data_IF_428532716738
#
_entry.id   IF_428532716738
#
_cell.length_a   1.000
_cell.length_b   1.000
_cell.length_c   1.000
_cell.angle_alpha   90.00
_cell.angle_beta   90.00
_cell.angle_gamma   90.00
#
_symmetry.space_group_name_H-M   'P 1'
#
loop_
_entity.id
_entity.type
_entity.pdbx_description
1 polymer ?
#
# COMPACT_ATOMS: atom_id res chain seq x y z
N UNK A 1 63.00 -58.47 -20.55
CA UNK A 1 62.45 -59.91 -19.79
C UNK A 1 62.20 -59.85 -18.71
N UNK A 2 61.29 -60.27 -17.82
CA UNK A 2 60.80 -60.95 -16.74
C UNK A 2 59.88 -60.04 -16.52
N UNK A 3 58.49 -60.22 -16.29
CA UNK A 3 57.31 -60.30 -15.64
C UNK A 3 57.59 -60.33 -14.43
N UNK A 4 56.82 -59.96 -13.97
CA UNK A 4 56.93 -60.29 -12.23
C UNK A 4 54.85 -60.03 -12.07
N UNK A 5 53.88 -60.97 -11.87
CA UNK A 5 52.52 -60.65 -11.16
C UNK A 5 52.63 -60.67 -9.65
N UNK A 6 52.15 -59.44 -9.34
CA UNK A 6 51.28 -59.11 -8.26
C UNK A 6 49.79 -59.22 -7.88
N UNK A 7 49.66 -60.03 -7.07
CA UNK A 7 48.44 -60.54 -6.66
C UNK A 7 47.50 -60.03 -5.68
N UNK A 8 46.81 -59.33 -5.83
CA UNK A 8 46.17 -58.01 -4.72
C UNK A 8 45.06 -58.82 -4.03
N UNK A 9 45.13 -58.90 -2.71
CA UNK A 9 44.47 -59.86 -1.89
C UNK A 9 43.27 -58.97 -1.67
N UNK A 10 42.35 -59.03 -2.01
CA UNK A 10 40.68 -57.82 -2.16
C UNK A 10 40.33 -58.77 -0.34
N UNK A 11 40.44 -57.58 0.63
CA UNK A 11 40.10 -58.32 2.22
C UNK A 11 38.41 -56.91 1.86
N UNK A 12 37.76 -58.17 1.90
CA UNK A 12 36.52 -58.26 2.27
C UNK A 12 35.95 -57.75 3.79
N UNK A 13 35.85 -56.42 4.55
CA UNK A 13 35.37 -56.45 5.65
C UNK A 13 33.54 -55.68 5.71
N UNK A 14 33.42 -57.01 6.03
CA UNK A 14 31.74 -56.83 6.35
C UNK A 14 31.81 -56.11 7.66
N UNK A 15 30.83 -54.71 7.59
CA UNK A 15 30.85 -53.95 8.07
C UNK A 15 28.76 -54.46 8.66
N UNK A 16 29.06 -55.33 9.95
CA UNK A 16 27.64 -55.38 10.96
C UNK A 16 27.18 -54.35 11.20
N UNK A 17 26.23 -53.60 10.10
CA UNK A 17 24.88 -52.61 10.66
C UNK A 17 24.18 -52.80 11.94
N UNK A 18 24.85 -52.52 13.05
CA UNK A 18 23.87 -52.82 14.09
C UNK A 18 22.45 -51.64 13.86
N UNK A 19 21.55 -51.87 14.33
CA UNK A 19 20.33 -51.05 14.28
C UNK A 19 20.23 -50.25 15.53
N UNK A 20 20.37 -48.87 15.24
CA UNK A 20 20.23 -47.97 16.37
C UNK A 20 18.64 -48.37 16.67
N UNK A 21 18.33 -48.46 17.95
CA UNK A 21 16.66 -48.31 18.68
C UNK A 21 16.51 -47.23 18.21
N UNK A 22 15.46 -46.53 17.51
CA UNK A 22 15.35 -45.24 17.71
C UNK A 22 14.46 -45.42 18.90
N UNK A 23 14.93 -44.15 19.81
CA UNK A 23 14.15 -44.08 21.07
C UNK A 23 13.07 -42.56 20.43
N UNK A 24 11.99 -42.85 20.21
CA UNK A 24 11.24 -42.24 20.18
C UNK A 24 11.41 -41.00 20.68
N UNK A 25 11.56 -40.06 20.05
CA UNK A 25 11.56 -38.46 20.80
C UNK A 25 9.95 -38.38 20.40
N UNK A 26 9.16 -37.88 21.67
CA UNK A 26 7.93 -37.82 21.65
C UNK A 26 7.08 -37.12 20.48
N UNK A 27 7.29 -37.04 18.95
CA UNK A 27 6.41 -36.10 18.16
C UNK A 27 5.33 -35.40 18.89
N UNK A 28 5.64 -33.80 19.57
CA UNK A 28 4.21 -33.62 19.52
C UNK A 28 4.09 -32.76 18.61
N UNK A 29 1.98 -33.29 18.34
CA UNK A 29 1.37 -32.80 17.02
C UNK A 29 1.49 -31.35 17.16
N UNK A 30 2.13 -30.62 15.70
CA UNK A 30 2.34 -29.32 15.68
C UNK A 30 0.78 -28.62 15.12
N UNK A 31 0.09 -28.53 16.13
CA UNK A 31 -1.04 -28.04 15.78
C UNK A 31 -0.67 -26.66 15.16
N UNK A 32 -1.10 -27.29 13.52
CA UNK A 32 -0.61 -25.55 12.64
C UNK A 32 -1.98 -24.73 13.22
N UNK A 33 -1.58 -23.61 14.37
CA UNK A 33 -2.23 -22.26 13.61
C UNK A 33 -2.80 -22.15 13.13
N UNK A 34 -3.76 -22.47 11.82
CA UNK A 34 -4.09 -21.71 10.56
C UNK A 34 -4.83 -20.17 11.21
N UNK A 35 -3.50 -19.49 11.79
CA UNK A 35 -3.80 -17.94 11.60
C UNK A 35 -4.02 -17.72 10.15
N UNK A 36 -5.31 -17.61 9.75
CA UNK A 36 -6.12 -16.42 9.29
C UNK A 36 -5.27 -14.88 8.72
N UNK A 37 -4.48 -15.14 8.15
CA UNK A 37 -3.55 -14.08 7.38
C UNK A 37 -4.59 -13.19 6.62
N UNK A 38 -5.51 -13.26 6.37
CA UNK A 38 -6.05 -12.19 5.66
C UNK A 38 -5.57 -10.94 5.88
N UNK A 39 -5.19 -10.26 5.20
CA UNK A 39 -5.00 -8.43 5.27
C UNK A 39 -6.44 -7.53 5.40
N UNK A 40 -6.55 -7.16 6.33
CA UNK A 40 -7.37 -5.74 6.57
C UNK A 40 -6.93 -4.67 6.07
N UNK A 41 -7.67 -4.15 5.21
CA UNK A 41 -6.83 -2.50 5.33
C UNK A 41 -8.09 -1.39 6.06
N UNK A 42 -6.96 -0.38 5.84
CA UNK A 42 -7.26 0.52 6.92
C UNK A 42 -8.58 0.78 6.56
N UNK A 43 -8.65 0.93 5.01
CA UNK A 43 -10.32 1.16 4.47
C UNK A 43 -11.46 0.31 5.15
N UNK A 44 -11.25 -1.02 5.40
CA UNK A 44 -12.61 -2.37 6.28
C UNK A 44 -12.08 -2.15 7.18
N UNK A 45 -11.65 -1.33 8.42
CA UNK A 45 -11.53 -0.48 9.13
C UNK A 45 -12.49 -0.10 10.09
N UNK A 46 -13.68 0.05 9.75
CA UNK A 46 -15.31 1.17 9.35
C UNK A 46 -14.98 1.47 10.86
N UNK A 47 -15.05 0.15 11.94
CA UNK A 47 -15.67 0.24 13.15
C UNK A 47 -14.79 1.49 13.68
N UNK A 48 -13.53 1.44 13.59
CA UNK A 48 -12.28 2.55 14.06
C UNK A 48 -12.35 4.31 13.70
N UNK A 49 -12.77 4.36 12.24
CA UNK A 49 -12.78 5.75 11.85
C UNK A 49 -13.64 5.99 11.19
N UNK A 50 -15.16 5.64 11.40
CA UNK A 50 -16.40 5.94 10.89
C UNK A 50 -17.00 6.98 11.56
N UNK A 51 -16.60 6.67 13.21
CA UNK A 51 -16.81 7.65 14.72
C UNK A 51 -16.06 9.11 14.34
N UNK A 52 -14.76 8.50 13.55
CA UNK A 52 -14.14 10.14 13.46
C UNK A 52 -14.53 10.98 12.39
N UNK A 53 -15.74 10.14 11.57
CA UNK A 53 -16.23 11.06 10.57
C UNK A 53 -17.51 11.33 10.62
N UNK A 54 -18.24 11.33 11.39
CA UNK A 54 -19.50 11.38 12.08
C UNK A 54 -20.01 13.10 12.38
N UNK A 55 -20.88 13.41 11.44
CA UNK A 55 -21.11 14.87 10.72
C UNK A 55 -20.13 16.05 10.80
N UNK A 56 -18.89 15.40 10.36
CA UNK A 56 -18.21 16.02 9.57
C UNK A 56 -17.97 16.10 7.96
N UNK A 57 -18.11 17.22 7.64
CA UNK A 57 -18.20 17.21 5.73
C UNK A 57 -16.66 16.88 5.54
N UNK A 58 -16.69 15.79 5.06
CA UNK A 58 -15.22 14.96 4.23
C UNK A 58 -15.23 15.38 2.94
N UNK A 59 -14.02 15.38 2.55
CA UNK A 59 -13.05 15.51 1.56
C UNK A 59 -12.45 13.64 1.17
N UNK A 60 -12.61 13.30 0.29
CA UNK A 60 -12.32 11.84 -0.13
C UNK A 60 -11.38 12.18 -1.54
N UNK A 61 -9.69 11.37 -0.89
CA UNK A 61 -8.82 11.38 -1.84
C UNK A 61 -8.57 9.70 -2.26
N UNK A 62 -9.26 9.47 -3.49
CA UNK A 62 -9.76 8.11 -4.19
C UNK A 62 -9.28 8.16 -5.57
N UNK A 63 -9.39 6.62 -5.75
CA UNK A 63 -9.24 6.40 -7.11
C UNK A 63 -9.64 5.05 -7.33
N UNK A 64 -9.74 3.93 -8.25
CA UNK A 64 -10.40 2.86 -8.93
C UNK A 64 -9.59 1.80 -7.22
N UNK A 65 -8.63 1.76 -7.08
CA UNK A 65 -7.99 0.63 -5.30
C UNK A 65 -8.87 1.12 -4.62
N UNK A 66 -9.36 1.87 -4.18
CA UNK A 66 -10.20 2.27 -3.24
C UNK A 66 -11.57 1.46 -2.90
N UNK A 67 -11.18 0.83 -2.34
CA UNK A 67 -12.44 -0.48 -2.06
C UNK A 67 -12.22 -1.24 -0.96
N UNK A 68 -13.92 -1.52 -0.70
CA UNK A 68 -14.25 -2.35 0.19
C UNK A 68 -15.01 -3.47 -0.06
N UNK A 69 -14.18 -4.70 -0.11
CA UNK A 69 -14.88 -6.07 -0.47
C UNK A 69 -15.67 -5.89 -2.19
N UNK A 70 -14.97 -5.08 -2.83
CA UNK A 70 -15.26 -5.08 -4.08
C UNK A 70 -16.31 -3.86 -4.30
N UNK A 71 -16.72 -3.07 -3.73
CA UNK A 71 -17.04 -1.94 -3.52
C UNK A 71 -16.46 -0.46 -2.90
N UNK A 72 -16.80 0.51 -4.02
CA UNK A 72 -15.90 1.74 -3.82
C UNK A 72 -16.06 2.35 -2.20
N UNK A 73 -14.85 2.78 -1.79
CA UNK A 73 -15.04 3.44 -0.54
C UNK A 73 -16.28 4.52 -0.62
N UNK A 74 -16.29 5.28 -1.78
CA UNK A 74 -17.12 6.41 -1.39
C UNK A 74 -18.88 6.41 -1.60
N UNK A 75 -18.86 4.90 -2.17
CA UNK A 75 -20.01 4.58 -2.62
C UNK A 75 -20.50 4.20 -0.89
N UNK A 76 -20.02 3.16 -0.37
CA UNK A 76 -19.66 2.67 1.35
C UNK A 76 -20.23 3.92 2.05
N UNK A 77 -19.16 5.11 1.83
CA UNK A 77 -19.12 5.69 2.87
C UNK A 77 -20.27 6.53 2.85
N UNK A 78 -21.10 7.24 1.58
CA UNK A 78 -22.36 7.41 1.18
C UNK A 78 -23.62 6.47 1.71
N UNK A 79 -23.61 5.42 1.80
CA UNK A 79 -24.35 4.50 2.06
C UNK A 79 -24.42 4.62 3.94
N UNK A 80 -23.75 4.86 4.35
CA UNK A 80 -22.94 5.23 6.16
C UNK A 80 -23.16 6.47 6.46
N UNK A 81 -23.52 7.28 5.57
CA UNK A 81 -23.93 8.47 5.80
C UNK A 81 -23.65 9.16 6.18
N UNK A 82 -21.81 9.54 5.71
CA UNK A 82 -20.68 10.52 6.06
C UNK A 82 -21.38 11.33 4.95
N UNK A 83 -20.94 12.27 5.44
CA UNK A 83 -20.78 13.47 4.65
C UNK A 83 -20.13 14.23 3.36
N UNK A 84 -19.70 13.58 2.76
CA UNK A 84 -18.89 13.38 1.77
C UNK A 84 -19.10 14.68 0.55
N UNK A 85 -18.39 15.86 0.80
CA UNK A 85 -18.61 17.07 -0.08
C UNK A 85 -17.86 17.43 -1.47
N UNK A 86 -16.75 16.66 -1.76
CA UNK A 86 -16.10 16.59 -3.09
C UNK A 86 -15.01 15.18 -2.80
N UNK A 87 -14.94 14.50 -3.78
CA UNK A 87 -13.68 13.90 -3.98
C UNK A 87 -12.37 14.32 -5.21
N UNK A 88 -10.77 14.13 -4.39
CA UNK A 88 -9.59 14.44 -5.15
C UNK A 88 -9.42 13.38 -5.81
N UNK A 89 -8.90 13.52 -7.10
CA UNK A 89 -9.08 12.19 -8.10
C UNK A 89 -7.10 12.78 -8.44
N UNK A 90 -6.10 11.88 -7.98
CA UNK A 90 -5.10 11.51 -8.42
C UNK A 90 -5.02 11.12 -9.95
N UNK A 91 -3.49 11.00 -10.30
CA UNK A 91 -3.60 10.44 -11.74
C UNK A 91 -3.99 9.15 -12.12
N UNK A 92 -4.90 8.81 -13.06
CA UNK A 92 -5.48 7.72 -13.95
C UNK A 92 -6.89 8.06 -13.28
N UNK A 93 -7.82 9.05 -12.40
CA UNK A 93 -8.80 9.26 -12.44
C UNK A 93 -9.22 8.58 -11.09
N UNK A 94 -10.68 9.06 -11.00
CA UNK A 94 -11.42 8.47 -9.97
C UNK A 94 -11.69 6.87 -9.65
N UNK A 95 -12.42 6.37 -10.76
CA UNK A 95 -12.80 5.16 -11.48
C UNK A 95 -12.21 4.34 -12.19
N UNK A 96 -11.21 4.95 -12.58
CA UNK A 96 -9.82 4.17 -13.99
C UNK A 96 -10.27 4.18 -14.98
N UNK A 97 -10.78 5.53 -15.35
CA UNK A 97 -10.88 5.88 -16.81
C UNK A 97 -10.38 6.66 -17.26
N UNK A 98 -9.27 7.45 -16.94
CA UNK A 98 -7.89 7.84 -17.45
C UNK A 98 -7.04 6.73 -17.80
N UNK A 99 -6.53 6.37 -18.76
CA UNK A 99 -4.91 6.38 -19.61
C UNK A 99 -4.24 7.46 -18.49
N UNK A 100 -2.47 6.54 -18.85
CA UNK A 100 -1.42 7.00 -18.10
C UNK A 100 -1.22 8.51 -18.39
N UNK A 101 -1.08 9.12 -17.95
CA UNK A 101 -0.73 10.73 -18.71
C UNK A 101 -1.80 11.23 -19.10
N UNK A 102 -2.82 10.74 -18.98
CA UNK A 102 -4.22 11.64 -19.60
C UNK A 102 -4.64 12.57 -18.55
N UNK A 103 -5.53 13.50 -19.10
CA UNK A 103 -5.52 14.88 -18.73
C UNK A 103 -7.31 14.63 -18.08
N UNK A 104 -7.03 13.87 -16.79
CA UNK A 104 -8.01 14.52 -15.67
C UNK A 104 -8.83 15.81 -15.33
N UNK A 105 -10.00 16.13 -15.61
CA UNK A 105 -11.07 17.38 -16.08
C UNK A 105 -11.66 17.12 -14.36
N UNK A 106 -11.91 18.16 -13.96
CA UNK A 106 -12.58 18.45 -12.86
C UNK A 106 -14.35 18.24 -13.70
N UNK A 107 -15.06 17.83 -12.90
CA UNK A 107 -16.37 17.81 -13.00
C UNK A 107 -16.95 17.07 -11.80
N UNK A 108 -18.43 15.86 -12.33
CA UNK A 108 -19.16 15.09 -11.02
C UNK A 108 -18.76 13.68 -11.75
N UNK A 109 -18.87 13.38 -10.46
CA UNK A 109 -19.29 11.26 -10.64
C UNK A 109 -20.26 11.07 -10.96
N UNK A 110 -20.63 10.29 -12.22
CA UNK A 110 -21.68 10.03 -13.09
C UNK A 110 -22.51 9.23 -11.84
N UNK A 111 -22.18 8.62 -10.77
CA UNK A 111 -22.72 7.62 -10.07
C UNK A 111 -23.29 8.26 -9.07
N UNK A 112 -22.74 9.25 -8.17
CA UNK A 112 -22.93 9.85 -7.05
C UNK A 112 -23.06 11.36 -7.10
N UNK A 113 -22.67 12.18 -7.96
CA UNK A 113 -23.02 13.34 -8.21
C UNK A 113 -22.14 14.22 -7.38
N UNK A 114 -21.43 13.68 -6.69
CA UNK A 114 -20.25 14.32 -6.00
C UNK A 114 -19.06 15.11 -6.84
N UNK A 115 -18.71 16.06 -6.59
CA UNK A 115 -17.69 17.18 -7.14
C UNK A 115 -16.45 16.49 -7.55
N UNK A 116 -15.69 16.19 -8.56
CA UNK A 116 -14.62 15.65 -8.47
C UNK A 116 -13.35 16.60 -8.97
N UNK A 117 -12.37 16.69 -8.35
CA UNK A 117 -11.35 17.58 -8.96
C UNK A 117 -10.08 17.03 -8.95
N UNK A 118 -9.47 17.17 -9.90
CA UNK A 118 -8.10 17.15 -10.32
C UNK A 118 -7.25 17.47 -9.52
N UNK A 119 -6.34 16.25 -8.76
CA UNK A 119 -5.01 16.41 -8.52
C UNK A 119 -3.73 15.70 -9.46
N UNK A 120 -3.99 16.37 -10.59
CA UNK A 120 -2.62 15.57 -11.52
C UNK A 120 -2.83 17.08 -13.09
N UNK A 121 -1.61 17.19 -13.20
CA UNK A 121 -1.51 18.10 -14.32
C UNK A 121 -0.84 19.58 -13.57
N UNK A 122 -2.12 20.55 -13.54
CA UNK A 122 -1.21 22.07 -12.79
C UNK A 122 -1.77 21.67 -11.70
N UNK A 123 -3.07 21.37 -11.13
CA UNK A 123 -3.08 21.32 -9.70
C UNK A 123 -2.53 19.93 -9.09
N UNK A 124 -1.69 19.85 -8.85
CA UNK A 124 -0.47 18.63 -7.57
C UNK A 124 -1.13 19.04 -6.21
N UNK A 125 -1.04 20.04 -5.64
CA UNK A 125 -1.67 20.22 -4.67
C UNK A 125 -2.66 20.97 -4.22
N UNK A 126 -3.93 20.41 -3.16
CA UNK A 126 -4.83 21.08 -3.18
C UNK A 126 -4.83 22.82 -2.81
N UNK A 127 -5.53 23.77 -3.66
CA UNK A 127 -5.50 25.03 -2.79
C UNK A 127 -6.40 24.86 -1.86
N UNK A 128 -6.42 26.69 -1.39
CA UNK A 128 -7.17 26.55 -0.27
C UNK A 128 -8.33 26.48 -0.38
N UNK A 129 -9.15 26.85 -1.75
CA UNK A 129 -10.11 26.81 -2.39
C UNK A 129 -10.86 25.73 -2.51
N UNK A 130 -9.71 24.72 -2.72
CA UNK A 130 -10.90 23.46 -2.76
C UNK A 130 -10.68 22.74 -1.76
N UNK A 131 -9.77 22.91 -0.57
CA UNK A 131 -10.13 22.79 0.37
C UNK A 131 -11.06 23.62 1.43
N UNK A 132 -11.76 24.75 1.21
CA UNK A 132 -12.91 24.87 1.40
C UNK A 132 -14.01 24.30 2.17
N UNK A 133 -14.71 24.79 3.47
CA UNK A 133 -15.84 23.92 3.76
C UNK A 133 -15.68 21.71 4.36
N UNK A 134 -14.61 21.91 4.26
CA UNK A 134 -14.05 20.61 4.91
C UNK A 134 -13.60 20.60 6.40
N UNK A 135 -14.34 19.49 6.78
CA UNK A 135 -13.45 19.20 8.27
C UNK A 135 -12.50 18.56 8.17
N UNK A 136 -12.28 17.64 7.78
CA UNK A 136 -11.75 16.27 7.66
C UNK A 136 -11.57 15.82 5.74
N UNK A 137 -10.22 15.19 5.40
CA UNK A 137 -9.69 14.57 4.57
C UNK A 137 -9.15 13.13 4.32
N UNK A 138 -9.95 12.37 3.80
CA UNK A 138 -9.69 10.81 3.67
C UNK A 138 -8.63 10.32 3.13
N UNK A 139 -7.70 9.96 3.02
CA UNK A 139 -7.03 9.25 2.16
C UNK A 139 -6.74 7.84 1.71
N UNK A 140 -7.37 7.13 0.71
CA UNK A 140 -7.55 5.89 0.20
C UNK A 140 -6.91 5.65 -1.21
N UNK A 141 -5.82 5.19 -1.12
CA UNK A 141 -5.41 4.51 -2.16
C UNK A 141 -4.05 3.78 -2.58
N UNK A 142 -4.24 2.32 -2.80
CA UNK A 142 -3.28 1.19 -3.48
C UNK A 142 -2.13 1.90 -3.58
N UNK A 143 -1.24 2.31 -3.03
CA UNK A 143 0.19 2.37 -3.28
C UNK A 143 0.99 1.07 -3.83
N UNK A 144 1.95 1.28 -5.03
CA UNK A 144 2.97 0.32 -5.39
C UNK A 144 3.92 -0.33 -5.15
N UNK A 145 4.71 0.69 -4.08
CA UNK A 145 5.40 0.48 -3.50
C UNK A 145 7.46 0.90 -3.73
N UNK A 146 6.91 1.94 -5.22
CA UNK A 146 8.13 2.14 -5.85
C UNK A 146 7.82 3.49 -5.98
N UNK A 147 8.97 4.43 -5.74
CA UNK A 147 9.09 5.89 -5.43
C UNK A 147 8.61 6.71 -6.33
N UNK A 148 8.97 6.21 -7.13
CA UNK A 148 8.43 7.32 -8.33
C UNK A 148 7.13 7.23 -9.41
N UNK A 149 6.31 5.89 -8.39
CA UNK A 149 4.61 6.19 -8.75
C UNK A 149 4.09 7.42 -7.60
N UNK A 150 3.66 7.87 -8.54
CA UNK A 150 3.04 9.51 -7.73
C UNK A 150 2.02 9.44 -6.61
N UNK A 151 1.36 8.53 -6.49
CA UNK A 151 0.40 8.36 -5.18
C UNK A 151 1.33 8.80 -3.75
N UNK A 152 2.00 8.60 -3.58
CA UNK A 152 2.93 9.00 -2.07
C UNK A 152 2.79 10.36 -2.24
N UNK A 153 3.63 10.80 -3.57
CA UNK A 153 3.57 12.92 -3.81
C UNK A 153 2.38 13.05 -3.70
N UNK A 154 1.37 12.50 -4.47
CA UNK A 154 -0.24 13.62 -4.36
C UNK A 154 -0.69 13.13 -2.49
N UNK A 155 -0.13 12.42 -1.95
CA UNK A 155 -0.73 12.03 -0.22
C UNK A 155 0.09 13.22 0.50
N UNK A 156 1.39 13.67 -0.15
CA UNK A 156 2.51 14.87 0.97
C UNK A 156 1.59 15.76 0.48
N UNK A 157 1.26 15.96 -1.01
CA UNK A 157 1.03 16.99 -1.18
C UNK A 157 -0.76 17.80 -0.44
N UNK A 158 -1.28 16.58 -0.33
CA UNK A 158 -2.57 16.81 0.66
C UNK A 158 -2.56 17.11 1.90
N UNK A 159 -1.50 16.04 2.40
CA UNK A 159 -1.34 16.27 3.89
C UNK A 159 -0.96 17.87 4.47
N UNK A 160 0.44 18.32 3.14
CA UNK A 160 0.60 20.12 3.55
C UNK A 160 0.32 20.54 2.67
N UNK A 161 -1.09 20.83 2.13
CA UNK A 161 -2.27 21.60 2.07
C UNK A 161 -3.02 21.71 3.34
N UNK A 162 -3.36 20.59 3.72
CA UNK A 162 -4.56 19.82 4.71
C UNK A 162 -3.59 20.93 6.05
N UNK A 163 -2.59 20.59 5.97
CA UNK A 163 -1.80 21.41 7.43
C UNK A 163 -1.99 22.52 7.10
N UNK A 164 -1.86 23.32 6.24
CA UNK A 164 -1.53 24.72 6.49
C UNK A 164 -3.25 25.18 6.68
N UNK A 165 -3.91 24.54 5.54
CA UNK A 165 -5.28 24.56 6.06
C UNK A 165 -6.10 24.28 7.57
N UNK A 166 -5.22 23.57 8.44
CA UNK A 166 -5.61 23.39 9.79
C UNK A 166 -6.47 22.33 9.58
N UNK A 167 -6.85 21.27 8.88
CA UNK A 167 -7.86 20.38 8.42
C UNK A 167 -7.01 18.73 9.25
N UNK A 168 -7.47 17.94 9.45
CA UNK A 168 -6.95 16.87 9.67
C UNK A 168 -7.27 15.94 8.71
N UNK A 169 -5.93 15.19 8.62
CA UNK A 169 -5.58 13.95 7.21
C UNK A 169 -5.94 12.68 7.93
N UNK A 170 -6.72 11.76 7.10
CA UNK A 170 -7.24 10.57 7.93
C UNK A 170 -6.98 9.84 6.45
N UNK A 171 -5.57 8.46 6.71
CA UNK A 171 -4.80 7.84 6.32
C UNK A 171 -5.24 6.56 6.32
N UNK A 172 -6.44 5.94 5.36
CA UNK A 172 -6.71 4.60 5.27
C UNK A 172 -5.65 3.73 4.93
N UNK A 173 -5.05 3.06 5.74
CA UNK A 173 -3.60 2.03 5.26
C UNK A 173 -3.59 0.86 4.45
N UNK A 174 -3.02 1.07 3.79
CA UNK A 174 -3.20 -0.48 2.33
C UNK A 174 -1.37 -1.23 2.34
N UNK A 175 -1.91 -2.66 2.22
CA UNK A 175 -0.78 -3.19 2.50
C UNK A 175 0.45 -2.75 0.79
N UNK A 176 1.90 -2.85 1.07
CA UNK A 176 2.59 -2.76 0.22
C UNK A 176 2.95 -3.88 -0.55
N UNK A 177 2.39 -4.10 -2.07
CA UNK A 177 2.94 -5.35 -2.61
C UNK A 177 4.03 -5.71 -2.83
N UNK A 178 4.76 -4.75 -2.70
CA UNK A 178 6.81 -4.98 -2.76
C UNK A 178 6.92 -4.93 -1.33
N UNK A 179 6.36 -4.71 -0.26
CA UNK A 179 6.95 -4.81 1.33
C UNK A 179 7.73 -5.41 2.13
N UNK A 180 8.27 -6.60 1.26
CA UNK A 180 9.11 -7.51 1.80
C UNK A 180 10.65 -7.55 1.38
N UNK A 181 11.20 -6.51 0.50
CA UNK A 181 11.90 -5.86 0.21
C UNK A 181 12.52 -4.62 -0.06
N UNK A 182 13.63 -4.17 0.06
CA UNK A 182 14.08 -2.96 -0.16
C UNK A 182 15.12 -2.93 -1.32
N UNK A 183 14.71 -2.03 -2.29
CA UNK A 183 15.96 -2.05 -3.30
C UNK A 183 16.02 -0.65 -3.84
N UNK A 184 17.32 -0.98 -4.66
CA UNK A 184 17.83 0.85 -5.47
C UNK A 184 18.51 1.68 -4.62
N UNK A 185 18.83 2.89 -5.44
CA UNK A 185 19.52 3.87 -4.03
C UNK A 185 18.51 5.07 -3.75
N UNK A 186 18.82 5.44 -2.77
CA UNK A 186 18.32 7.11 -1.93
C UNK A 186 18.25 7.57 -2.69
N UNK A 187 16.76 8.57 -3.13
CA UNK A 187 16.84 10.02 -4.39
C UNK A 187 17.66 10.76 -2.95
N UNK A 188 18.73 11.50 -4.35
CA UNK A 188 19.40 12.73 -3.62
C UNK A 188 18.20 13.96 -4.17
N UNK A 189 18.29 14.43 -2.98
CA UNK A 189 17.64 15.83 -2.98
C UNK A 189 17.55 16.89 -4.19
N UNK A 190 18.82 16.89 -3.80
CA UNK A 190 19.09 17.69 -5.89
C UNK A 190 18.08 17.35 -6.90
N UNK A 191 17.39 16.31 -6.97
CA UNK A 191 16.53 15.32 -7.90
C UNK A 191 15.63 15.62 -7.33
N UNK A 192 14.67 16.05 -6.68
CA UNK A 192 13.49 16.32 -5.75
C UNK A 192 12.50 16.35 -7.18
N UNK A 193 11.09 15.81 -6.85
CA UNK A 193 10.63 16.13 -8.43
C UNK A 193 9.18 15.30 -7.77
N UNK A 194 8.27 15.59 -8.62
CA UNK A 194 7.29 14.74 -8.20
C UNK A 194 6.99 13.64 -8.04
N UNK A 195 7.92 13.39 -9.26
CA UNK A 195 7.91 11.80 -9.56
C UNK A 195 9.73 10.82 -8.73
N UNK A 196 9.66 11.63 -7.60
CA UNK A 196 10.52 11.16 -7.01
C UNK A 196 10.93 12.18 -5.45
N UNK A 197 9.63 12.10 -4.61
CA UNK A 197 9.67 13.48 -3.51
C UNK A 197 10.34 12.99 -2.10
N UNK A 198 10.51 12.13 -1.98
CA UNK A 198 11.43 11.75 -0.31
C UNK A 198 12.48 10.68 -0.73
N UNK A 199 13.13 11.07 0.05
CA UNK A 199 15.09 10.56 0.03
C UNK A 199 14.81 9.03 0.73
N UNK A 200 13.97 8.39 0.07
CA UNK A 200 13.74 6.54 -0.05
C UNK A 200 14.51 6.24 -1.08
N UNK A 201 14.21 5.04 -1.36
CA UNK A 201 14.50 4.08 -1.99
C UNK A 201 14.01 4.27 -2.84
N UNK A 202 14.07 3.28 -4.11
CA UNK A 202 13.11 2.90 -5.18
C UNK A 202 12.56 2.22 -4.84
N UNK A 203 12.40 0.96 -4.71
CA UNK A 203 11.54 0.52 -3.73
C UNK A 203 11.56 0.26 -2.38
N UNK A 204 10.67 1.07 -1.80
CA UNK A 204 11.29 1.53 -0.33
C UNK A 204 10.50 0.64 0.76
N UNK A 205 9.64 -0.22 0.87
CA UNK A 205 9.34 -1.12 1.83
C UNK A 205 7.93 -1.09 2.54
N UNK A 206 7.85 0.51 2.65
CA UNK A 206 7.05 0.93 3.91
C UNK A 206 5.75 1.23 3.03
N UNK A 207 4.55 0.55 4.07
CA UNK A 207 2.95 0.99 3.34
C UNK A 207 2.92 2.83 3.26
N UNK A 208 1.60 3.19 2.47
CA UNK A 208 1.48 4.03 2.77
C UNK A 208 1.50 5.01 3.47
N UNK A 209 0.30 4.41 4.80
CA UNK A 209 0.58 4.87 6.14
C UNK A 209 2.08 5.07 6.80
N UNK A 210 3.09 3.94 6.90
CA UNK A 210 4.24 4.54 7.46
C UNK A 210 5.13 5.83 6.91
N UNK A 211 4.89 5.48 5.67
CA UNK A 211 5.36 7.06 4.69
C UNK A 211 4.72 8.21 5.32
N UNK A 212 3.51 8.05 5.54
CA UNK A 212 2.96 9.13 6.17
C UNK A 212 2.93 9.76 7.08
N UNK A 213 3.52 8.92 8.16
CA UNK A 213 3.88 9.09 9.74
C UNK A 213 5.68 9.33 9.51
N UNK A 214 6.18 9.18 8.02
CA UNK A 214 7.66 9.85 7.94
C UNK A 214 7.48 11.16 7.61
N UNK A 215 6.44 12.20 7.11
CA UNK A 215 6.57 13.20 6.21
C UNK A 215 6.16 14.54 7.84
#
# INVERSE_FOLDING_TARGET
>A
MNKTFLLSLCCLMLLSCTSAQNNGVPVFPSKSLEVNTSIVTGAERMDLYLPLLKGKKAGIVANQTSQISGVHLVDTLLHQGVLIQKVFAPEHGFRGEAGAGEHIKDGKDAKTGLPLISLYGKNKKPSSDMLKGLDIVVFDIQDVGARFYTYISTMHYVMEACAEAKIPVLILDRPNPNGFYIDGPVLNLEFQSFVGMHPIPVVHGCTVGELAGMI
#
